data_IF_062781409698
#
_entry.id   IF_062781409698
#
_cell.length_a   1.000
_cell.length_b   1.000
_cell.length_c   1.000
_cell.angle_alpha   90.00
_cell.angle_beta   90.00
_cell.angle_gamma   90.00
#
_symmetry.space_group_name_H-M   'P 1'
#
loop_
_entity.id
_entity.type
_entity.pdbx_description
1 polymer ?
#
# COMPACT_ATOMS: atom_id res chain seq x y z
N UNK A 1 11.20 20.85 7.73
CA UNK A 1 11.55 19.42 8.45
C UNK A 1 11.58 18.63 7.36
N UNK A 2 11.86 17.48 6.56
CA UNK A 2 11.74 16.23 5.76
C UNK A 2 10.87 15.33 6.39
N UNK A 3 9.64 15.02 5.40
CA UNK A 3 9.01 13.67 5.93
C UNK A 3 9.40 12.53 6.51
N UNK A 4 9.30 11.61 6.80
CA UNK A 4 9.56 10.13 7.09
C UNK A 4 9.38 9.45 5.51
N UNK A 5 8.25 9.53 5.17
CA UNK A 5 8.00 9.52 3.54
C UNK A 5 8.79 10.11 2.85
N UNK A 6 9.77 11.26 2.69
CA UNK A 6 10.27 11.39 1.87
C UNK A 6 11.86 11.12 2.60
N UNK A 7 11.92 10.67 3.41
CA UNK A 7 13.43 10.25 3.93
C UNK A 7 13.79 8.52 3.24
N UNK A 8 12.75 8.16 3.18
CA UNK A 8 12.42 6.67 2.50
C UNK A 8 12.46 6.77 1.32
N UNK A 9 12.17 7.51 0.81
CA UNK A 9 12.34 7.60 -0.82
C UNK A 9 10.83 8.23 -1.76
N UNK A 10 9.80 8.34 -0.52
CA UNK A 10 8.35 8.21 -1.04
C UNK A 10 7.62 7.25 -1.69
N UNK A 11 7.03 7.31 -2.47
CA UNK A 11 5.88 6.78 -2.97
C UNK A 11 6.32 5.33 -3.82
N UNK A 12 7.91 5.29 -4.89
CA UNK A 12 8.34 4.41 -5.18
C UNK A 12 8.63 3.21 -4.19
N UNK A 13 9.35 3.84 -3.49
CA UNK A 13 9.88 2.85 -1.84
C UNK A 13 8.68 2.30 -0.99
N UNK A 14 7.04 2.91 -1.00
CA UNK A 14 6.43 2.40 -0.68
C UNK A 14 5.67 1.15 -1.54
N UNK A 15 5.37 1.68 -3.02
CA UNK A 15 4.65 0.85 -3.90
C UNK A 15 5.51 -0.31 -4.15
N UNK A 16 7.09 -0.30 -3.85
CA UNK A 16 7.46 -1.56 -3.66
C UNK A 16 6.97 -2.45 -3.22
N UNK A 17 7.27 -2.08 -1.72
CA UNK A 17 7.27 -2.95 -0.42
C UNK A 17 6.03 -3.39 -0.60
N UNK A 18 4.66 -2.87 -0.74
CA UNK A 18 3.01 -2.81 -1.12
C UNK A 18 3.26 -4.43 -2.10
N UNK A 19 3.63 -4.32 -3.40
CA UNK A 19 4.06 -4.96 -4.33
C UNK A 19 4.32 -5.98 -4.28
N UNK A 20 5.63 -6.08 -3.51
CA UNK A 20 6.47 -7.42 -2.97
C UNK A 20 5.47 -7.87 -1.89
N UNK A 21 4.36 -7.80 -0.72
CA UNK A 21 3.69 -7.54 0.32
C UNK A 21 2.74 -8.53 -0.73
N UNK A 22 2.17 -8.03 -1.34
CA UNK A 22 0.61 -8.76 -2.44
C UNK A 22 1.28 -9.67 -3.01
N UNK A 23 2.19 -9.76 -4.02
CA UNK A 23 3.09 -10.91 -4.19
C UNK A 23 3.19 -12.11 -3.50
N UNK A 24 3.69 -11.96 -1.99
CA UNK A 24 3.79 -13.15 -0.99
C UNK A 24 2.00 -13.25 -0.78
N UNK A 25 1.04 -12.72 -0.63
CA UNK A 25 -0.21 -12.74 -0.28
C UNK A 25 -0.80 -13.92 -1.10
N UNK A 26 -0.65 -13.24 -2.56
CA UNK A 26 -1.00 -14.31 -4.14
C UNK A 26 -1.07 -15.66 -3.77
N UNK A 27 0.19 -16.09 -3.14
CA UNK A 27 1.15 -17.68 -3.03
C UNK A 27 0.55 -18.16 -1.59
N UNK A 28 0.10 -17.31 -0.90
CA UNK A 28 -0.02 -17.68 0.42
C UNK A 28 -1.40 -18.43 0.72
N UNK A 29 -1.54 -19.81 1.05
CA UNK A 29 -2.75 -20.62 1.12
C UNK A 29 -3.21 -20.16 2.38
N UNK A 30 -2.83 -19.42 3.71
CA UNK A 30 -3.11 -19.13 4.30
C UNK A 30 -3.77 -17.59 4.28
N UNK A 31 -3.30 -16.80 3.60
CA UNK A 31 -3.68 -14.98 3.65
C UNK A 31 -4.40 -15.07 2.56
N UNK A 32 -4.21 -15.18 1.19
CA UNK A 32 -5.24 -15.69 -0.04
C UNK A 32 -6.34 -15.69 0.13
N UNK A 33 -6.97 -16.74 1.02
CA UNK A 33 -8.45 -17.00 1.53
C UNK A 33 -9.27 -15.48 1.70
N UNK A 34 -8.46 -14.35 2.51
CA UNK A 34 -8.78 -13.63 3.11
C UNK A 34 -9.33 -12.78 2.17
N UNK A 35 -9.17 -12.49 1.21
CA UNK A 35 -9.12 -11.30 -0.41
C UNK A 35 -10.31 -12.43 -1.06
N UNK A 36 -11.52 -11.85 -0.87
CA UNK A 36 -12.39 -12.74 -1.84
C UNK A 36 -12.25 -12.18 -3.51
N UNK A 37 -11.75 -11.09 -3.82
CA UNK A 37 -11.42 -10.71 -5.06
C UNK A 37 -10.23 -11.45 -5.25
N UNK A 38 -10.03 -11.69 -7.09
CA UNK A 38 -9.18 -12.58 -7.61
C UNK A 38 -7.94 -11.08 -7.81
N UNK A 39 -8.62 -10.11 -7.69
CA UNK A 39 -7.59 -9.11 -8.03
C UNK A 39 -7.58 -8.67 -6.97
N UNK A 40 -5.85 -8.62 -6.73
CA UNK A 40 -5.57 -7.68 -5.49
C UNK A 40 -5.41 -6.39 -5.87
N UNK A 41 -4.93 -6.02 -6.78
CA UNK A 41 -4.44 -4.29 -7.16
C UNK A 41 -5.04 -3.43 -6.49
N UNK A 42 -6.80 -3.56 -6.89
CA UNK A 42 -7.29 -2.64 -5.82
C UNK A 42 -7.38 -2.34 -4.38
N UNK A 43 -6.50 -3.79 -3.50
CA UNK A 43 -6.40 -3.24 -1.88
C UNK A 43 -4.49 -3.03 -1.89
N UNK A 44 -4.02 -3.05 -3.28
CA UNK A 44 -2.29 -3.27 -2.87
C UNK A 44 -2.35 -1.34 -3.49
N UNK A 45 -3.48 -0.72 -4.30
CA UNK A 45 -3.22 0.82 -4.36
C UNK A 45 -4.12 1.42 -2.75
N UNK A 46 -4.71 0.83 -1.92
CA UNK A 46 -5.40 1.33 -1.27
C UNK A 46 -4.66 1.12 0.23
N UNK A 47 -3.30 0.44 0.32
CA UNK A 47 -2.87 0.12 1.25
C UNK A 47 -1.22 0.91 1.12
N UNK A 48 -0.91 1.17 -0.31
CA UNK A 48 0.41 1.94 -0.93
C UNK A 48 -0.44 3.62 -0.38
N UNK A 49 -1.79 4.02 -0.88
CA UNK A 49 -2.12 5.45 -0.64
C UNK A 49 -2.46 5.49 1.36
N UNK A 50 -2.39 4.83 2.09
CA UNK A 50 -2.69 4.33 3.29
C UNK A 50 -1.06 4.63 3.95
N UNK A 51 -0.13 4.01 3.50
CA UNK A 51 1.14 3.78 4.17
C UNK A 51 1.63 5.31 3.72
N UNK A 52 1.55 5.93 2.32
CA UNK A 52 1.94 7.12 2.09
C UNK A 52 1.51 8.04 3.33
N UNK A 53 0.28 8.30 3.52
CA UNK A 53 -0.56 9.01 4.08
C UNK A 53 -0.05 9.03 5.91
N UNK A 54 -0.03 7.79 5.97
CA UNK A 54 0.76 7.35 7.58
C UNK A 54 2.20 7.73 7.82
N UNK A 55 2.81 7.52 6.35
CA UNK A 55 4.46 8.37 6.87
C UNK A 55 4.77 10.06 6.61
N UNK A 56 3.50 10.83 6.38
CA UNK A 56 4.12 12.36 6.32
C UNK A 56 3.93 12.29 4.86
N UNK A 57 3.60 11.55 3.95
CA UNK A 57 3.17 11.91 2.52
C UNK A 57 1.47 12.59 2.40
N UNK A 58 1.36 12.30 1.22
CA UNK A 58 0.21 12.90 0.21
C UNK A 58 -1.46 12.09 1.31
N UNK A 59 -2.07 13.35 1.61
CA UNK A 59 -3.22 12.63 2.22
C UNK A 59 -4.31 12.34 0.53
N UNK A 60 -3.71 11.86 0.08
CA UNK A 60 -5.05 11.07 -0.95
C UNK A 60 -5.71 10.00 -0.80
N UNK A 61 -5.21 9.29 0.45
CA UNK A 61 -6.02 8.24 0.85
C UNK A 61 -7.64 8.49 1.68
N UNK A 62 -7.05 9.73 2.62
CA UNK A 62 -8.45 10.22 3.20
C UNK A 62 -9.31 11.22 2.16
N UNK A 63 -8.65 11.73 1.17
CA UNK A 63 -9.34 12.11 -0.07
C UNK A 63 -10.33 11.55 -0.73
N UNK A 64 -10.26 10.22 -1.03
CA UNK A 64 -10.75 8.89 -1.93
C UNK A 64 -11.63 8.18 -0.97
N UNK A 65 -11.77 8.83 0.33
CA UNK A 65 -12.74 7.64 1.45
C UNK A 65 -13.75 8.75 1.69
N UNK A 66 -13.83 10.49 1.15
CA UNK A 66 -14.59 10.87 1.76
C UNK A 66 -15.89 10.98 1.48
#
# INVERSE_FOLDING_TARGET
MSSFYDEIGGHATIERIVDVFYAGVATDELLRPMYPEEDLGPAAERFTLFLEQYWGGPTTYSNTRG
#
